data_IF_469885399782
#
_entry.id   IF_469885399782
#
_cell.length_a   1.000
_cell.length_b   1.000
_cell.length_c   1.000
_cell.angle_alpha   90.00
_cell.angle_beta   90.00
_cell.angle_gamma   90.00
#
_symmetry.space_group_name_H-M   'P 1'
#
loop_
_entity.id
_entity.type
_entity.pdbx_description
1 polymer ?
#
# COMPACT_ATOMS: atom_id res chain seq x y z
N UNK A 1 -45.74 9.58 13.65
CA UNK A 1 -45.09 8.57 12.83
C UNK A 1 -45.22 6.99 12.79
N UNK A 2 -45.95 6.15 12.34
CA UNK A 2 -45.97 4.98 12.18
C UNK A 2 -44.60 3.91 12.26
N UNK A 3 -44.29 2.94 13.24
CA UNK A 3 -43.29 2.18 13.27
C UNK A 3 -42.72 1.84 11.97
N UNK A 4 -43.72 1.42 10.56
CA UNK A 4 -43.28 1.54 9.40
C UNK A 4 -42.10 2.57 8.99
N UNK A 5 -43.02 4.26 9.23
CA UNK A 5 -42.30 5.15 8.99
C UNK A 5 -40.80 5.53 9.52
N UNK A 6 -40.81 4.92 10.70
CA UNK A 6 -39.34 4.83 11.38
C UNK A 6 -38.50 4.23 11.17
N UNK A 7 -38.78 2.83 10.80
CA UNK A 7 -38.01 2.10 10.35
C UNK A 7 -37.33 1.95 8.89
N UNK A 8 -38.37 2.46 7.51
CA UNK A 8 -38.05 3.17 7.09
C UNK A 8 -36.95 4.21 6.68
N UNK A 9 -37.21 5.31 8.00
CA UNK A 9 -35.89 6.18 8.14
C UNK A 9 -35.10 5.92 8.50
N UNK A 10 -34.99 4.74 9.62
CA UNK A 10 -33.50 4.29 9.90
C UNK A 10 -32.86 3.84 8.68
N UNK A 11 -33.40 2.56 8.05
CA UNK A 11 -32.93 1.84 6.64
C UNK A 11 -32.18 2.98 6.00
N UNK A 12 -33.01 4.26 5.86
CA UNK A 12 -32.41 5.60 4.52
C UNK A 12 -31.29 6.11 5.19
N UNK A 13 -31.35 6.09 6.40
CA UNK A 13 -30.22 7.02 6.97
C UNK A 13 -28.89 6.05 7.05
N UNK A 14 -29.22 4.74 7.27
CA UNK A 14 -28.03 3.44 7.20
C UNK A 14 -27.30 3.63 5.94
N UNK A 15 -28.29 3.36 5.21
CA UNK A 15 -27.70 3.46 3.43
C UNK A 15 -27.04 4.75 3.11
N UNK A 16 -27.65 5.76 3.59
CA UNK A 16 -27.09 6.97 3.11
C UNK A 16 -25.65 7.37 3.79
N UNK A 17 -25.59 6.87 5.03
CA UNK A 17 -24.41 6.74 6.22
C UNK A 17 -23.29 5.73 5.19
N UNK A 18 -23.57 4.92 4.56
CA UNK A 18 -23.13 3.51 4.00
C UNK A 18 -22.28 4.31 2.84
N UNK A 19 -23.47 4.71 1.49
CA UNK A 19 -22.76 4.95 0.13
C UNK A 19 -21.97 6.62 0.62
N UNK A 20 -22.87 7.47 1.38
CA UNK A 20 -21.86 8.64 1.39
C UNK A 20 -20.41 8.94 2.14
N UNK A 21 -20.16 7.32 2.94
CA UNK A 21 -18.84 7.27 3.18
C UNK A 21 -18.02 6.54 2.37
N UNK A 22 -18.49 6.18 1.53
CA UNK A 22 -17.38 5.27 0.38
C UNK A 22 -17.63 6.15 -0.86
N UNK A 23 -18.46 6.78 -1.17
CA UNK A 23 -18.41 8.06 -2.05
C UNK A 23 -17.23 9.32 -1.46
N UNK A 24 -17.37 9.49 -0.60
CA UNK A 24 -16.44 10.44 0.22
C UNK A 24 -14.62 9.70 0.00
N UNK A 25 -14.64 8.50 0.69
CA UNK A 25 -13.07 7.95 0.92
C UNK A 25 -12.81 7.57 -0.34
N UNK A 26 -13.66 6.72 -1.17
CA UNK A 26 -13.32 6.18 -2.40
C UNK A 26 -12.63 6.63 -3.75
N UNK A 27 -12.43 7.87 -3.79
CA UNK A 27 -11.49 8.45 -5.27
C UNK A 27 -10.07 8.14 -4.40
N UNK A 28 -9.73 8.55 -3.11
CA UNK A 28 -8.39 8.23 -2.21
C UNK A 28 -8.06 6.95 -1.92
N UNK A 29 -8.92 5.41 -1.96
CA UNK A 29 -8.70 4.48 -1.90
C UNK A 29 -7.90 3.99 -2.73
N UNK A 30 -7.01 2.68 -3.58
CA UNK A 30 -5.78 2.89 -4.20
C UNK A 30 -5.67 0.90 -4.06
N UNK A 31 -5.75 0.20 -5.07
CA UNK A 31 -5.06 -1.40 -5.05
C UNK A 31 -3.35 -1.25 -4.96
N UNK A 32 -2.49 -1.88 -4.38
CA UNK A 32 -1.20 -2.14 -4.54
C UNK A 32 -1.21 -3.37 -5.01
N UNK A 33 -0.35 -3.60 -5.76
CA UNK A 33 0.69 -4.95 -6.40
C UNK A 33 1.94 -4.94 -6.27
N UNK A 34 1.99 -5.92 -5.55
CA UNK A 34 3.45 -6.41 -5.88
C UNK A 34 4.23 -7.50 -6.26
N UNK A 35 5.05 -7.55 -6.82
CA UNK A 35 6.10 -8.01 -7.29
C UNK A 35 6.99 -8.44 -6.10
N UNK A 36 7.58 -10.22 -5.71
CA UNK A 36 8.21 -10.64 -4.81
C UNK A 36 9.11 -11.60 -5.69
N UNK A 37 10.72 -11.50 -5.49
CA UNK A 37 11.50 -12.29 -5.94
C UNK A 37 11.00 -13.60 -5.65
N UNK A 38 11.35 -14.21 -6.58
CA UNK A 38 10.82 -16.16 -6.80
C UNK A 38 9.73 -16.44 -6.71
N UNK A 39 8.77 -15.55 -7.28
CA UNK A 39 7.37 -15.67 -7.85
C UNK A 39 7.77 -15.80 -9.82
N UNK A 40 7.64 -16.56 -10.06
CA UNK A 40 7.69 -17.40 -11.55
C UNK A 40 6.21 -16.59 -11.36
N UNK A 41 5.90 -15.87 -12.88
CA UNK A 41 4.85 -15.34 -13.10
C UNK A 41 3.30 -16.69 -12.93
N UNK A 42 3.11 -16.23 -11.68
CA UNK A 42 1.82 -17.20 -11.44
C UNK A 42 0.64 -16.75 -11.35
N UNK A 43 0.23 -17.06 -12.77
CA UNK A 43 -0.97 -16.44 -13.63
C UNK A 43 -1.90 -17.05 -12.62
N UNK A 44 -2.04 -17.29 -11.75
CA UNK A 44 -2.78 -17.04 -10.31
C UNK A 44 -3.83 -16.10 -10.30
N UNK A 45 -4.79 -16.36 -10.54
CA UNK A 45 -5.92 -15.34 -10.38
C UNK A 45 -5.30 -14.46 -8.69
N UNK A 46 -4.83 -15.21 -7.81
CA UNK A 46 -4.34 -14.56 -6.70
C UNK A 46 -2.97 -14.82 -6.09
N UNK A 47 -2.28 -14.79 -7.34
CA UNK A 47 -0.48 -15.10 -7.29
C UNK A 47 0.55 -13.96 -6.89
N UNK A 48 -0.11 -12.88 -7.00
CA UNK A 48 0.46 -11.49 -6.45
C UNK A 48 0.24 -11.24 -5.22
N UNK A 49 1.42 -10.64 -4.60
CA UNK A 49 0.84 -10.21 -3.36
C UNK A 49 -0.07 -8.67 -3.81
N UNK A 50 -1.73 -8.62 -3.16
CA UNK A 50 -2.64 -8.11 -3.15
C UNK A 50 -2.98 -6.93 -1.81
N UNK A 51 -2.98 -5.66 -1.94
CA UNK A 51 -3.30 -5.11 -0.94
C UNK A 51 -4.43 -3.66 -1.15
N UNK A 52 -4.46 -3.16 -0.22
CA UNK A 52 -5.45 -1.62 -0.74
C UNK A 52 -4.34 -0.51 0.13
N UNK A 53 -4.24 0.69 -0.05
CA UNK A 53 -3.78 1.88 0.46
C UNK A 53 -4.87 2.70 0.48
N UNK A 54 -4.67 3.95 0.91
CA UNK A 54 -5.52 4.91 0.65
C UNK A 54 -4.30 6.28 0.66
N UNK A 55 -4.65 7.41 -0.24
CA UNK A 55 -4.04 8.86 -0.56
C UNK A 55 -4.23 9.52 0.72
N UNK A 56 -3.68 9.61 1.24
CA UNK A 56 -3.50 10.70 2.66
C UNK A 56 -2.87 12.04 2.84
N UNK A 57 -2.13 12.37 1.26
CA UNK A 57 -0.96 13.88 1.65
C UNK A 57 -1.74 14.01 -0.11
N UNK A 58 -1.90 14.91 -0.54
CA UNK A 58 -2.21 15.09 -2.52
C UNK A 58 -1.11 14.84 -3.58
N UNK A 59 0.48 15.38 -2.47
CA UNK A 59 1.65 15.00 -3.33
C UNK A 59 2.36 13.66 -3.76
N UNK A 60 1.47 12.73 -3.36
CA UNK A 60 1.13 10.99 -3.64
C UNK A 60 1.86 9.95 -2.57
N UNK A 61 1.45 10.40 -1.45
CA UNK A 61 1.96 9.82 -0.38
C UNK A 61 0.81 8.61 -0.02
N UNK A 62 1.01 7.97 -0.04
CA UNK A 62 -0.30 6.51 0.59
C UNK A 62 0.34 5.63 1.82
N UNK A 63 -1.07 5.48 2.50
CA UNK A 63 -1.13 4.76 3.96
C UNK A 63 -1.51 3.12 3.14
N UNK A 64 -0.35 2.19 3.78
CA UNK A 64 -0.92 1.06 3.59
C UNK A 64 -0.74 0.25 5.22
N UNK A 65 -0.47 -1.45 5.27
CA UNK A 65 0.07 -1.65 5.84
C UNK A 65 1.40 -2.86 4.99
N UNK A 66 2.32 -2.54 6.36
CA UNK A 66 3.65 -3.28 6.37
C UNK A 66 3.50 -4.70 5.89
N UNK A 67 2.64 -5.34 6.09
CA UNK A 67 2.98 -6.40 5.64
C UNK A 67 2.36 -6.73 4.01
N UNK A 68 1.73 -6.09 3.63
CA UNK A 68 1.58 -5.72 2.31
C UNK A 68 2.47 -5.46 1.35
N UNK A 69 3.67 -4.71 1.70
CA UNK A 69 5.22 -4.67 0.91
C UNK A 69 5.89 -5.17 1.53
N UNK A 70 5.78 -5.68 2.48
CA UNK A 70 7.05 -6.76 2.69
C UNK A 70 7.30 -7.37 1.75
N UNK A 71 8.89 -7.78 1.54
CA UNK A 71 9.82 -8.24 0.41
C UNK A 71 8.99 -7.88 -1.30
N UNK A 72 8.57 -6.47 -0.95
CA UNK A 72 8.12 -5.84 -2.38
C UNK A 72 9.20 -6.17 -3.31
N UNK A 73 9.43 -6.23 -4.08
CA UNK A 73 11.12 -6.05 -5.27
C UNK A 73 10.28 -5.04 -6.02
N UNK A 74 9.13 -4.83 -6.81
CA UNK A 74 8.28 -3.59 -7.58
C UNK A 74 6.80 -3.02 -6.67
N UNK A 75 6.62 -2.42 -6.52
CA UNK A 75 5.28 -1.82 -6.15
C UNK A 75 4.10 -1.01 -6.75
N UNK A 76 3.33 -1.28 -7.78
CA UNK A 76 2.74 -0.83 -8.65
C UNK A 76 1.58 -0.30 -7.71
N UNK A 77 0.74 0.82 -7.54
CA UNK A 77 -0.31 1.19 -7.33
C UNK A 77 -1.35 1.77 -8.33
N UNK A 78 -2.82 1.18 -8.56
CA UNK A 78 -3.86 1.86 -9.04
C UNK A 78 -4.60 2.52 -8.52
N UNK A 79 -5.00 3.80 -9.00
CA UNK A 79 -6.01 5.22 -8.51
C UNK A 79 -6.90 4.16 -8.97
N UNK A 80 -8.53 5.10 -8.23
CA UNK A 80 -9.66 4.70 -8.59
C UNK A 80 -9.69 5.22 -9.88
N UNK A 81 -9.06 6.18 -10.41
CA UNK A 81 -9.52 6.69 -12.14
C UNK A 81 -8.87 5.41 -13.15
N UNK A 82 -7.99 4.54 -12.38
CA UNK A 82 -7.29 3.42 -13.48
C UNK A 82 -5.85 3.82 -13.70
N UNK A 83 -5.47 5.47 -13.36
CA UNK A 83 -4.20 5.46 -13.71
C UNK A 83 -3.37 4.17 -13.02
N UNK A 84 -1.78 4.01 -13.28
CA UNK A 84 -1.00 2.93 -12.63
C UNK A 84 0.24 3.53 -12.82
N UNK A 85 0.63 3.84 -11.59
CA UNK A 85 2.48 4.49 -11.10
C UNK A 85 3.15 3.32 -10.23
N UNK A 86 4.17 3.20 -10.64
CA UNK A 86 5.38 2.71 -9.62
C UNK A 86 5.31 3.44 -8.53
N UNK A 87 5.30 2.89 -7.26
CA UNK A 87 5.30 3.71 -6.29
C UNK A 87 6.97 2.89 -5.86
N UNK A 88 7.61 4.34 -4.86
CA UNK A 88 8.54 3.95 -3.77
C UNK A 88 8.17 3.70 -2.39
N UNK A 89 9.19 2.98 -1.68
CA UNK A 89 8.41 2.55 -0.31
C UNK A 89 8.91 3.78 0.35
N UNK A 90 8.89 4.92 1.09
CA UNK A 90 9.11 6.16 1.68
C UNK A 90 10.09 5.28 2.87
N UNK A 91 8.91 4.55 3.48
CA UNK A 91 9.33 3.68 4.71
C UNK A 91 8.20 2.98 5.33
N UNK A 92 8.45 1.75 6.33
CA UNK A 92 7.84 1.16 6.88
C UNK A 92 7.93 0.84 8.61
N UNK A 93 6.97 1.00 9.48
CA UNK A 93 7.06 0.37 11.13
C UNK A 93 6.25 -1.15 11.11
N UNK A 94 6.89 -1.90 10.66
CA UNK A 94 6.56 -3.24 10.75
C UNK A 94 6.12 -3.79 12.08
N UNK A 95 6.21 -2.96 13.22
CA UNK A 95 5.58 -3.72 14.88
C UNK A 95 4.24 -2.80 15.11
N UNK A 96 3.84 -2.12 14.06
CA UNK A 96 2.59 -1.16 14.23
C UNK A 96 1.72 -1.70 13.07
N UNK A 97 2.64 -2.53 12.09
CA UNK A 97 1.94 -2.85 10.83
C UNK A 97 1.99 -1.81 9.60
N UNK A 98 2.18 -0.30 9.79
CA UNK A 98 2.32 0.63 8.99
C UNK A 98 3.23 0.87 7.66
N UNK A 99 3.15 0.97 6.10
CA UNK A 99 3.54 1.35 5.50
C UNK A 99 3.31 2.95 4.87
N UNK A 100 4.46 3.51 4.42
CA UNK A 100 4.04 4.89 3.74
C UNK A 100 4.98 4.45 2.37
N UNK A 101 4.18 4.62 1.24
CA UNK A 101 4.48 5.01 0.41
C UNK A 101 4.60 6.09 -0.70
N UNK A 102 5.16 6.11 -1.69
CA UNK A 102 5.04 7.87 -2.49
C UNK A 102 5.00 6.87 -4.27
N UNK A 103 3.80 7.70 -5.21
CA UNK A 103 3.75 8.19 -6.35
C UNK A 103 4.21 9.25 -7.08
N UNK A 104 4.62 9.51 -7.91
CA UNK A 104 4.95 10.31 -9.11
C UNK A 104 3.96 11.09 -9.27
N UNK A 105 3.05 11.56 -8.43
CA UNK A 105 1.45 12.48 -8.71
C UNK A 105 1.18 13.16 -8.03
N UNK A 106 0.75 14.48 -8.40
CA UNK A 106 0.10 15.55 -7.54
C UNK A 106 -1.09 15.63 -7.78
N UNK A 107 -1.85 17.22 -7.20
CA UNK A 107 -3.79 17.14 -7.57
C UNK A 107 -4.01 15.74 -7.33
N UNK A 108 -3.85 14.71 -6.14
CA UNK A 108 -4.55 13.58 -5.89
C UNK A 108 -6.21 13.95 -4.90
N UNK A 109 -6.90 13.07 -4.88
CA UNK A 109 -8.18 13.00 -4.31
C UNK A 109 -6.93 12.59 -2.80
N UNK A 110 -7.68 13.23 -1.30
CA UNK A 110 -7.40 12.86 -0.14
C UNK A 110 -8.21 12.59 0.64
N UNK A 111 -8.05 11.16 1.60
CA UNK A 111 -8.79 10.57 1.84
C UNK A 111 -8.39 11.73 3.46
N UNK A 112 -10.27 12.15 4.39
CA UNK A 112 -9.85 13.00 5.42
C UNK A 112 -9.63 12.25 7.04
N UNK A 113 -8.33 12.58 7.75
CA UNK A 113 -8.41 11.59 8.85
C UNK A 113 -9.10 12.13 9.54
N UNK A 114 -9.90 11.13 10.46
CA UNK A 114 -10.67 11.40 11.85
C UNK A 114 -10.21 11.88 12.77
N UNK A 115 -10.61 12.80 13.83
CA UNK A 115 -9.82 13.55 14.69
C UNK A 115 -10.68 12.75 16.81
N UNK A 116 -12.28 12.36 16.13
CA UNK A 116 -12.98 11.84 17.35
C UNK A 116 -12.71 10.77 17.66
N UNK A 117 -12.56 10.42 19.70
CA UNK A 117 -12.34 8.71 19.66
C UNK A 117 -13.34 8.33 19.62
N UNK A 118 -13.12 6.50 18.76
CA UNK A 118 -14.10 5.95 18.75
C UNK A 118 -15.18 5.53 20.13
N UNK A 119 -16.33 4.71 19.59
CA UNK A 119 -17.46 4.23 20.30
C UNK A 119 -17.25 3.24 20.38
N UNK A 120 -17.22 1.79 21.03
CA UNK A 120 -18.38 0.87 20.85
C UNK A 120 -19.16 0.75 20.35
N UNK A 121 -19.86 0.08 19.11
CA UNK A 121 -20.97 0.00 18.64
C UNK A 121 -21.24 1.00 17.69
N UNK A 122 -20.12 1.89 17.82
CA UNK A 122 -20.30 3.06 16.34
C UNK A 122 -20.06 2.58 15.00
N UNK A 123 -20.44 3.15 14.13
CA UNK A 123 -21.16 2.64 12.49
C UNK A 123 -19.39 2.68 12.53
N UNK A 124 -19.01 1.50 11.23
CA UNK A 124 -17.70 1.97 10.53
C UNK A 124 -17.79 1.25 9.23
N UNK A 125 -17.12 1.92 8.37
CA UNK A 125 -17.01 0.98 7.02
C UNK A 125 -15.65 0.44 6.59
N UNK A 126 -15.38 -0.29 6.33
CA UNK A 126 -14.09 -0.65 5.36
C UNK A 126 -14.56 -0.54 4.05
N UNK A 127 -13.41 0.26 3.26
CA UNK A 127 -13.56 0.37 1.98
C UNK A 127 -12.09 -0.24 1.29
N UNK A 128 -12.12 -0.97 0.08
CA UNK A 128 -10.80 -1.36 -0.41
C UNK A 128 -10.98 -1.44 -1.96
N UNK A 129 -9.67 -1.85 -2.52
CA UNK A 129 -9.84 -2.76 -3.99
C UNK A 129 -9.32 -3.22 -4.14
N UNK A 130 -9.75 -4.86 -3.66
CA UNK A 130 -8.71 -6.15 -4.00
C UNK A 130 -8.73 -6.53 -5.57
N UNK A 131 -9.69 -6.49 -6.16
CA UNK A 131 -9.64 -6.65 -7.99
C UNK A 131 -9.56 -5.29 -9.19
N UNK A 132 -9.29 -4.21 -8.59
CA UNK A 132 -9.13 -3.04 -9.68
C UNK A 132 -10.70 -2.96 -10.26
N UNK A 133 -11.56 -3.38 -9.80
CA UNK A 133 -12.94 -3.88 -9.95
C UNK A 133 -14.04 -2.85 -9.73
N UNK A 134 -13.37 -1.36 -9.07
CA UNK A 134 -14.15 -0.81 -8.02
C UNK A 134 -13.70 -1.06 -6.84
N UNK A 135 -14.84 -0.30 -5.90
CA UNK A 135 -13.94 -0.33 -4.20
C UNK A 135 -15.13 -1.19 -3.82
N UNK A 136 -15.04 -2.71 -3.36
CA UNK A 136 -15.42 -3.15 -2.38
C UNK A 136 -15.59 -2.51 -0.95
N UNK A 137 -17.00 -2.44 -0.59
CA UNK A 137 -17.31 -1.60 0.65
C UNK A 137 -17.74 -2.82 1.84
N UNK A 138 -17.83 -2.42 2.79
CA UNK A 138 -18.40 -3.65 3.84
C UNK A 138 -18.49 -2.96 5.57
N UNK A 139 -19.71 -2.49 5.89
CA UNK A 139 -20.09 -1.82 7.25
C UNK A 139 -20.21 -2.69 8.14
N UNK A 140 -20.41 -2.21 9.44
CA UNK A 140 -20.38 -3.11 10.39
C UNK A 140 -20.13 -2.13 11.53
N UNK A 141 -19.73 -2.43 12.79
CA UNK A 141 -19.64 -1.64 14.19
C UNK A 141 -17.92 -2.06 14.50
N UNK A 142 -17.60 -0.81 15.51
CA UNK A 142 -16.79 -1.18 16.31
C UNK A 142 -17.25 -2.46 17.47
N UNK A 143 -16.95 -3.11 17.88
CA UNK A 143 -17.03 -4.82 18.52
C UNK A 143 -16.31 -3.96 19.87
N UNK A 144 -14.81 -3.91 20.09
CA UNK A 144 -13.81 -3.50 20.94
C UNK A 144 -12.49 -2.80 20.42
N UNK A 145 -12.23 -2.00 21.17
CA UNK A 145 -11.25 -1.11 21.72
C UNK A 145 -10.23 -1.85 22.06
N UNK A 146 -9.00 -1.73 22.05
CA UNK A 146 -7.89 -1.94 22.70
C UNK A 146 -7.37 -3.54 22.55
N UNK A 147 -7.61 -3.34 21.88
CA UNK A 147 -7.25 -5.73 21.23
C UNK A 147 -6.42 -5.76 21.22
N UNK A 148 -5.75 -6.99 21.31
CA UNK A 148 -4.40 -7.55 21.36
C UNK A 148 -3.87 -9.02 20.64
N UNK A 149 -3.50 -8.73 19.50
CA UNK A 149 -3.14 -10.22 19.19
C UNK A 149 -2.07 -11.15 19.28
N UNK A 150 -2.31 -12.00 19.76
CA UNK A 150 -1.13 -12.25 19.99
C UNK A 150 0.02 -12.87 18.70
N UNK A 151 0.97 -12.49 18.88
CA UNK A 151 2.47 -13.22 17.64
C UNK A 151 2.54 -14.41 17.67
N UNK A 152 2.64 -15.13 16.21
CA UNK A 152 2.83 -16.21 15.96
C UNK A 152 4.08 -16.59 15.02
N UNK A 153 4.39 -17.90 14.42
CA UNK A 153 5.03 -18.28 13.51
C UNK A 153 4.81 -17.18 12.59
N UNK A 154 5.87 -16.12 12.54
CA UNK A 154 6.11 -15.50 11.15
C UNK A 154 5.49 -14.11 11.46
N UNK A 155 4.98 -13.50 12.44
CA UNK A 155 3.75 -13.09 13.00
C UNK A 155 4.24 -12.43 14.46
N UNK A 156 4.46 -10.52 14.20
CA UNK A 156 4.11 -10.45 15.57
C UNK A 156 3.18 -10.24 15.76
N UNK A 157 3.47 -9.84 17.47
CA UNK A 157 2.07 -9.31 18.67
C UNK A 157 1.58 -7.71 18.08
N UNK A 158 0.50 -7.68 17.67
CA UNK A 158 -0.24 -6.39 17.58
C UNK A 158 -1.33 -5.69 18.62
N UNK A 159 -1.11 -5.12 19.38
CA UNK A 159 -1.86 -4.13 20.71
C UNK A 159 -2.20 -3.17 19.77
N UNK A 160 -3.62 -2.30 20.86
CA UNK A 160 -4.21 -1.60 20.79
C UNK A 160 -4.94 -1.61 19.44
N UNK A 161 -5.60 -2.88 18.95
CA UNK A 161 -6.47 -3.15 17.79
C UNK A 161 -8.10 -2.51 17.35
N UNK A 162 -8.67 -2.02 16.92
CA UNK A 162 -10.27 -1.63 16.73
C UNK A 162 -10.69 -3.51 16.24
N UNK A 163 -11.31 -4.41 17.11
CA UNK A 163 -12.32 -5.12 16.89
C UNK A 163 -13.47 -4.20 15.66
N UNK A 164 -13.40 -5.19 14.68
CA UNK A 164 -14.90 -4.86 14.32
C UNK A 164 -15.57 -6.44 13.13
N UNK A 165 -16.87 -6.19 13.12
CA UNK A 165 -17.62 -7.33 12.22
C UNK A 165 -17.38 -6.81 10.80
N UNK A 166 -17.13 -5.66 10.47
CA UNK A 166 -16.88 -5.72 8.85
C UNK A 166 -16.25 -6.87 8.57
N UNK A 167 -16.69 -6.96 6.76
CA UNK A 167 -16.06 -8.19 6.22
C UNK A 167 -14.37 -7.90 5.73
N UNK A 168 -13.77 -7.87 6.65
CA UNK A 168 -12.35 -7.96 6.22
C UNK A 168 -11.88 -8.85 5.55
N UNK A 169 -11.63 -9.06 3.75
CA UNK A 169 -11.01 -10.28 3.25
C UNK A 169 -9.38 -9.99 2.76
N UNK A 170 -8.99 -10.92 2.00
CA UNK A 170 -7.58 -10.31 1.30
C UNK A 170 -7.86 -9.36 0.27
N UNK A 171 -7.47 -8.35 0.24
CA UNK A 171 -7.15 -7.43 -0.91
C UNK A 171 -7.85 -6.29 0.29
N UNK A 172 -8.79 -5.98 1.45
CA UNK A 172 -8.75 -5.10 1.90
C UNK A 172 -8.14 -4.49 2.96
N UNK A 173 -7.08 -5.52 2.93
CA UNK A 173 -5.89 -5.05 4.18
C UNK A 173 -4.98 -3.95 3.65
N UNK A 174 -4.59 -2.71 4.24
CA UNK A 174 -3.96 -1.84 4.21
C UNK A 174 -5.44 -0.73 3.76
N UNK A 175 -6.45 -1.01 3.31
CA UNK A 175 -7.42 -0.14 2.96
C UNK A 175 -7.65 1.20 4.27
N UNK A 176 -8.37 1.89 4.08
CA UNK A 176 -9.51 2.59 4.94
C UNK A 176 -10.24 2.19 6.04
N UNK A 177 -10.55 2.18 7.11
CA UNK A 177 -11.80 1.92 8.25
C UNK A 177 -12.26 3.02 8.68
N UNK A 178 -13.35 3.97 7.90
CA UNK A 178 -13.67 4.89 8.03
C UNK A 178 -15.24 5.40 8.82
N UNK A 179 -15.36 6.48 9.42
CA UNK A 179 -16.81 6.49 10.07
C UNK A 179 -17.79 7.07 8.97
N UNK A 180 -19.01 7.09 9.80
CA UNK A 180 -20.12 7.67 8.90
C UNK A 180 -20.45 8.83 8.13
N UNK A 181 -19.04 9.53 8.53
CA UNK A 181 -18.96 10.97 7.31
C UNK A 181 -17.56 10.44 5.70
N UNK A 182 -17.27 9.39 6.46
CA UNK A 182 -16.08 8.80 5.33
C UNK A 182 -14.84 9.04 5.83
N UNK A 183 -14.64 9.48 6.98
CA UNK A 183 -13.21 10.04 7.77
C UNK A 183 -12.48 8.87 8.42
N UNK A 184 -11.28 8.74 7.90
CA UNK A 184 -10.31 7.32 8.31
C UNK A 184 -10.04 7.71 9.68
N UNK A 185 -10.85 6.45 10.50
CA UNK A 185 -10.22 6.25 11.64
C UNK A 185 -9.73 5.04 12.01
N UNK A 186 -9.18 4.15 11.07
CA UNK A 186 -8.16 2.61 11.29
C UNK A 186 -7.90 2.43 9.86
N UNK A 187 -6.77 1.85 9.51
CA UNK A 187 -6.12 0.85 8.84
C UNK A 187 -6.53 -0.52 8.97
N UNK A 188 -7.37 -1.30 7.95
CA UNK A 188 -7.93 -2.59 8.01
C UNK A 188 -6.10 -3.33 7.97
N UNK A 189 -6.72 -4.55 8.87
CA UNK A 189 -4.77 -5.22 8.91
C UNK A 189 -5.50 -7.04 9.07
N UNK A 190 -6.10 -7.31 9.37
CA UNK A 190 -6.27 -8.95 9.76
C UNK A 190 -7.28 -8.92 9.91
N UNK A 191 -7.91 -10.46 9.53
CA UNK A 191 -9.01 -11.23 9.85
C UNK A 191 -8.41 -12.57 10.80
N UNK A 192 -8.93 -13.37 12.20
CA UNK A 192 -8.83 -14.56 12.83
C UNK A 192 -9.04 -15.46 11.65
N UNK A 193 -8.22 -16.30 11.31
CA UNK A 193 -8.52 -17.39 10.39
C UNK A 193 -9.48 -18.49 11.33
N UNK A 194 -10.58 -18.52 10.86
CA UNK A 194 -11.43 -19.57 11.31
C UNK A 194 -12.38 -18.72 12.29
N UNK A 195 -12.70 -17.49 12.04
CA UNK A 195 -13.19 -16.78 13.17
C UNK A 195 -14.31 -15.37 12.54
N UNK A 196 -15.09 -16.52 11.83
CA UNK A 196 -16.59 -15.47 10.61
C UNK A 196 -16.61 -13.99 12.01
N UNK A 197 -17.22 -12.72 11.53
CA UNK A 197 -17.23 -11.37 12.33
C UNK A 197 -15.83 -10.74 13.09
N UNK A 198 -15.11 -11.33 13.45
CA UNK A 198 -13.45 -10.45 13.98
C UNK A 198 -12.50 -10.36 13.10
N UNK A 199 -13.22 -9.50 12.27
CA UNK A 199 -12.18 -8.07 11.60
C UNK A 199 -11.21 -7.61 12.49
N UNK A 200 -9.99 -6.57 12.16
CA UNK A 200 -9.15 -5.88 13.00
C UNK A 200 -8.63 -4.74 12.31
N UNK A 201 -8.43 -3.58 12.63
CA UNK A 201 -7.89 -2.46 12.20
C UNK A 201 -7.09 -1.95 13.53
N UNK A 202 -5.85 -1.54 12.36
CA UNK A 202 -4.78 -0.09 13.40
C UNK A 202 -5.63 1.00 13.55
N UNK A 203 -5.39 1.16 14.66
CA UNK A 203 -6.50 2.82 15.19
C UNK A 203 -5.39 4.10 14.72
N UNK A 204 -5.79 5.46 14.19
CA UNK A 204 -5.34 6.33 13.61
C UNK A 204 -4.27 7.06 14.47
N UNK A 205 -4.47 6.74 15.58
CA UNK A 205 -3.39 7.11 16.27
C UNK A 205 -1.98 6.85 16.39
N UNK A 206 -2.30 5.10 16.43
CA UNK A 206 -0.87 4.67 16.09
C UNK A 206 -0.18 4.68 14.69
N UNK A 207 -1.52 5.19 13.74
CA UNK A 207 -1.19 5.01 12.13
C UNK A 207 -0.04 6.45 12.47
N UNK A 208 -0.28 7.51 13.24
CA UNK A 208 -0.28 9.00 12.92
C UNK A 208 1.49 8.76 13.76
N UNK A 209 1.46 8.12 15.05
CA UNK A 209 2.52 7.96 15.62
C UNK A 209 3.47 7.53 14.48
N UNK A 210 3.01 5.57 13.74
CA UNK A 210 3.73 4.91 12.75
C UNK A 210 4.89 6.11 11.87
N UNK A 211 4.10 7.07 11.26
CA UNK A 211 4.04 8.35 9.86
C UNK A 211 5.41 9.17 10.58
N UNK A 212 5.00 9.58 12.00
CA UNK A 212 6.19 10.85 12.95
C UNK A 212 7.37 9.65 13.22
N UNK A 213 7.43 7.98 13.11
CA UNK A 213 9.06 7.58 13.59
C UNK A 213 9.25 7.62 12.04
N UNK A 214 8.32 6.87 10.48
CA UNK A 214 9.21 6.81 9.78
C UNK A 214 10.02 8.47 9.34
N UNK A 215 9.30 9.72 9.32
CA UNK A 215 9.89 10.49 8.95
C UNK A 215 11.08 11.31 9.58
N UNK A 216 10.98 10.86 11.00
CA UNK A 216 12.13 11.17 11.84
C UNK A 216 13.27 10.37 11.36
N UNK A 217 13.13 9.02 10.97
CA UNK A 217 14.05 8.25 10.40
C UNK A 217 15.20 8.32 8.58
N UNK A 218 13.93 9.06 8.36
CA UNK A 218 14.00 9.83 6.87
C UNK A 218 15.50 10.62 6.91
N UNK A 219 14.74 11.70 7.99
CA UNK A 219 15.68 12.93 8.20
C UNK A 219 16.93 12.53 9.02
N UNK A 220 17.00 11.77 9.58
CA UNK A 220 18.36 11.22 10.15
C UNK A 220 19.06 10.58 9.24
N UNK A 221 18.95 9.72 7.79
CA UNK A 221 20.02 9.34 6.79
C UNK A 221 20.58 10.84 6.12
N UNK A 222 21.81 10.84 6.45
CA UNK A 222 22.78 11.87 5.50
C UNK A 222 22.31 11.27 4.08
N UNK A 223 22.15 12.37 3.48
CA UNK A 223 22.14 12.72 1.99
C UNK A 223 23.14 12.11 1.12
N UNK A 224 23.12 10.53 0.51
CA UNK A 224 24.19 10.72 -0.20
C UNK A 224 24.82 11.62 -1.18
N UNK A 225 26.14 11.45 -0.18
CA UNK A 225 27.12 12.52 -0.84
C UNK A 225 27.17 12.65 -2.74
N UNK A 226 26.57 13.74 -2.86
CA UNK A 226 27.01 13.70 -4.65
C UNK A 226 28.61 13.82 -4.78
N UNK A 227 28.85 12.22 -5.37
CA UNK A 227 30.26 12.74 -6.10
C UNK A 227 30.71 13.38 -6.82
N UNK A 228 31.65 14.48 -6.83
CA UNK A 228 31.98 15.24 -7.67
C UNK A 228 32.43 14.87 -8.61
N UNK A 229 31.69 15.29 -9.54
CA UNK A 229 32.10 14.91 -11.07
C UNK A 229 33.63 15.45 -11.73
N UNK A 230 34.16 13.55 -11.82
CA UNK A 230 35.73 14.20 -12.09
C UNK A 230 36.23 14.75 -12.60
N UNK A 231 36.51 15.73 -12.74
CA UNK A 231 37.56 16.67 -13.85
C UNK A 231 37.90 15.82 -14.76
N UNK A 232 37.57 16.94 -16.08
CA UNK A 232 38.62 15.90 -17.31
C UNK A 232 39.89 16.29 -16.99
N UNK A 233 40.46 15.27 -17.37
CA UNK A 233 41.77 15.56 -17.78
C UNK A 233 41.94 15.90 -20.01
N UNK A 234 42.35 17.13 -19.90
CA UNK A 234 42.87 17.34 -20.73
C UNK A 234 43.89 17.09 -20.98
N UNK A 235 44.72 15.86 -22.16
CA UNK A 235 45.63 15.54 -22.49
C UNK A 235 45.81 16.32 -23.75
N UNK A 236 46.40 17.18 -23.47
CA UNK A 236 47.45 17.81 -25.24
C UNK A 236 48.26 16.73 -25.56
N UNK A 237 48.06 16.97 -26.96
CA UNK A 237 48.97 16.04 -27.55
C UNK A 237 50.58 16.18 -27.84
N UNK A 238 51.31 15.27 -28.49
CA UNK A 238 52.15 14.81 -29.36
C UNK A 238 52.62 14.10 -30.16
N UNK A 239 52.33 13.95 -31.44
CA UNK A 239 53.24 13.63 -32.47
C UNK A 239 54.46 12.53 -32.29
N UNK A 240 54.33 11.51 -32.92
CA UNK A 240 55.32 11.01 -34.23
C UNK A 240 55.03 9.72 -34.46
N UNK A 241 55.35 9.70 -35.82
CA UNK A 241 55.40 9.04 -36.76
C UNK A 241 56.00 7.58 -37.13
N UNK A 242 55.57 6.34 -37.36
CA UNK A 242 56.58 5.45 -38.10
C UNK A 242 55.98 3.79 -38.13
N UNK A 243 55.48 3.33 -39.39
CA UNK A 243 55.91 2.49 -40.26
C UNK A 243 55.33 1.30 -40.00
N UNK A 244 54.90 0.46 -41.31
CA UNK A 244 54.88 -0.59 -42.28
C UNK A 244 54.89 -2.06 -41.27
N UNK A 245 54.13 -2.69 -41.77
CA UNK A 245 54.03 -3.98 -42.56
C UNK A 245 53.14 -5.40 -42.65
N UNK A 246 52.45 -5.31 -43.42
CA UNK A 246 51.50 -6.34 -44.12
C UNK A 246 52.33 -7.44 -44.61
N UNK A 247 51.87 -8.63 -45.05
CA UNK A 247 50.42 -9.32 -45.03
C UNK A 247 50.76 -10.85 -44.44
N UNK A 248 50.26 -11.58 -44.40
CA UNK A 248 49.93 -13.35 -44.33
C UNK A 248 48.55 -13.61 -43.87
N UNK A 249 47.40 -14.34 -44.90
CA UNK A 249 47.19 -15.29 -45.26
C UNK A 249 46.82 -16.47 -44.36
N UNK A 250 45.83 -17.00 -44.68
CA UNK A 250 45.40 -18.32 -44.28
C UNK A 250 44.08 -18.72 -43.81
N UNK A 251 43.27 -19.05 -44.63
CA UNK A 251 42.06 -19.38 -44.66
C UNK A 251 42.48 -20.90 -44.96
N UNK A 252 41.60 -22.25 -45.11
CA UNK A 252 40.21 -22.77 -44.54
C UNK A 252 40.12 -24.00 -43.79
N UNK A 253 38.88 -24.65 -43.96
CA UNK A 253 38.28 -25.70 -43.79
C UNK A 253 38.17 -26.22 -42.88
N UNK A 254 37.15 -26.95 -42.17
CA UNK A 254 36.17 -27.94 -42.21
C UNK A 254 35.40 -28.71 -41.78
N UNK A 255 34.08 -28.42 -41.39
CA UNK A 255 32.90 -29.63 -41.55
C UNK A 255 33.30 -30.41 -40.55
N UNK A 256 31.87 -31.08 -40.46
CA UNK A 256 31.21 -32.22 -39.96
C UNK A 256 30.15 -32.59 -38.52
N UNK A 257 28.70 -32.31 -38.36
CA UNK A 257 27.86 -33.43 -38.51
C UNK A 257 27.69 -34.55 -37.90
N UNK A 258 26.56 -34.37 -37.13
CA UNK A 258 25.35 -35.78 -36.88
C UNK A 258 26.06 -35.75 -35.43
N UNK A 259 25.25 -36.06 -34.39
CA UNK A 259 23.34 -36.30 -34.78
C UNK A 259 22.51 -36.00 -33.68
#
# INVERSE_FOLDING_TARGET
>A
MTIEEQDAQALDAYSHAVTGAAETVGPAVVRIDIDREGGRFSRSLFGGGLGSGFIFASDGQILTNAHVVSNARRIRVTLADGRVFDAGLVGAEPDADVAVLRIGADHLPVAELGRAPLKVGQLVIAVGNPYGLNWTVTAGVVSALGRELPGGPGRREMKNLIQTDTSINPGNSGGPLVDSLGRVVGITTAMMPMAQGLGFSIPLETVKAAIARINRRRESRPSPRRSPSGTARTLSGRDTARRRGSPHSGRPRSSHRRR
#
